data_IF_370727823010
#
_entry.id   IF_370727823010
#
_cell.length_a   1.000
_cell.length_b   1.000
_cell.length_c   1.000
_cell.angle_alpha   90.00
_cell.angle_beta   90.00
_cell.angle_gamma   90.00
#
_symmetry.space_group_name_H-M   'P 1'
#
loop_
_entity.id
_entity.type
_entity.pdbx_description
1 polymer ?
#
# COMPACT_ATOMS: atom_id res chain seq x y z
N UNK A 1 11.22 13.53 -7.30
CA UNK A 1 11.04 12.10 -6.55
C UNK A 1 11.62 12.12 -5.60
N UNK A 2 11.30 11.63 -4.12
CA UNK A 2 11.96 11.27 -2.83
C UNK A 2 11.90 10.10 -2.78
N UNK A 3 12.93 9.11 -2.45
CA UNK A 3 13.00 7.91 -2.32
C UNK A 3 12.67 7.65 -0.54
N UNK A 4 12.35 6.32 -0.36
CA UNK A 4 12.27 5.85 1.77
C UNK A 4 11.88 4.47 1.61
N UNK A 5 11.36 4.42 2.46
CA UNK A 5 11.35 2.50 2.34
C UNK A 5 10.18 2.26 3.51
N UNK A 6 8.85 1.57 3.23
CA UNK A 6 8.06 0.78 4.43
C UNK A 6 8.55 0.41 5.21
N UNK A 7 8.28 1.47 6.55
CA UNK A 7 8.69 0.85 7.65
C UNK A 7 8.44 -0.81 8.49
N UNK A 8 7.64 -1.32 8.32
CA UNK A 8 6.94 -2.65 8.60
C UNK A 8 8.17 -3.47 8.37
N UNK A 9 9.03 -3.45 7.28
CA UNK A 9 10.23 -4.28 7.40
C UNK A 9 11.22 -3.80 8.45
N UNK A 10 11.43 -3.21 9.23
CA UNK A 10 12.20 -2.56 10.70
C UNK A 10 11.34 -2.97 11.98
N UNK A 11 10.61 -4.10 11.87
CA UNK A 11 9.58 -4.82 12.61
C UNK A 11 9.84 -4.44 14.31
N UNK A 12 10.88 -4.49 14.53
CA UNK A 12 12.03 -4.80 15.40
C UNK A 12 12.40 -3.64 16.41
N UNK A 13 11.94 -2.16 15.58
CA UNK A 13 12.43 -0.91 15.67
C UNK A 13 11.28 -0.24 16.73
N UNK A 14 11.76 0.74 17.20
CA UNK A 14 11.03 1.18 17.66
C UNK A 14 10.71 2.78 16.55
N UNK A 15 10.12 3.95 16.44
CA UNK A 15 10.13 5.30 16.02
C UNK A 15 11.45 6.08 15.92
N UNK A 16 11.98 6.42 16.75
CA UNK A 16 12.94 7.17 16.58
C UNK A 16 14.14 6.68 16.13
N UNK A 17 14.51 5.03 16.70
CA UNK A 17 15.12 4.33 15.77
C UNK A 17 14.83 4.17 14.45
N UNK A 18 13.66 3.97 14.02
CA UNK A 18 13.49 4.01 12.73
C UNK A 18 13.44 4.70 12.03
N UNK A 19 13.44 5.56 11.97
CA UNK A 19 13.96 7.46 11.76
C UNK A 19 15.17 7.79 11.98
N UNK A 20 15.99 7.06 12.76
CA UNK A 20 17.41 7.28 12.66
C UNK A 20 17.98 6.34 11.93
N UNK A 21 17.67 5.79 11.26
CA UNK A 21 18.40 4.70 10.51
C UNK A 21 17.99 5.14 8.46
N UNK A 22 16.41 5.77 8.94
CA UNK A 22 16.14 6.23 7.73
C UNK A 22 17.37 7.21 7.13
N UNK A 23 17.77 8.06 8.27
CA UNK A 23 18.46 9.39 7.88
C UNK A 23 19.96 8.92 7.89
N UNK A 24 20.26 7.86 8.45
CA UNK A 24 21.73 7.02 8.22
C UNK A 24 21.98 6.62 7.04
N UNK A 25 20.98 6.21 6.47
CA UNK A 25 20.56 5.21 4.84
C UNK A 25 20.44 6.58 3.80
N UNK A 26 20.26 7.54 4.56
CA UNK A 26 20.44 8.78 3.05
C UNK A 26 19.19 8.74 2.74
N UNK A 27 17.87 8.13 3.44
CA UNK A 27 16.77 8.28 2.55
C UNK A 27 15.58 9.76 2.98
N UNK A 28 15.27 9.55 1.95
CA UNK A 28 14.56 11.61 2.40
C UNK A 28 13.09 11.32 3.05
N UNK A 29 12.42 10.06 2.94
CA UNK A 29 10.99 9.59 3.48
C UNK A 29 10.77 8.60 4.38
N UNK A 30 9.54 8.27 4.13
CA UNK A 30 9.31 6.59 5.39
C UNK A 30 7.87 6.91 4.53
N UNK A 31 7.40 5.79 4.68
CA UNK A 31 5.81 5.06 4.57
C UNK A 31 5.69 4.43 6.27
N UNK A 32 4.91 5.08 6.81
CA UNK A 32 5.09 4.33 8.58
C UNK A 32 3.98 3.52 8.43
N UNK A 33 4.46 2.21 9.13
CA UNK A 33 3.49 1.07 9.61
C UNK A 33 2.61 1.53 11.30
N UNK A 34 0.76 1.64 10.34
CA UNK A 34 0.20 2.41 11.39
C UNK A 34 -0.88 0.85 11.80
N UNK A 35 -0.11 -0.38 12.08
CA UNK A 35 -1.32 -1.34 12.54
C UNK A 35 -2.17 -1.29 14.19
N UNK A 36 -3.04 -1.56 14.16
CA UNK A 36 -3.44 -1.78 15.86
C UNK A 36 -2.20 -2.40 16.89
N UNK A 37 -1.95 -2.15 18.26
CA UNK A 37 -1.18 -2.24 18.89
C UNK A 37 -1.32 -3.62 19.08
N UNK A 38 -0.46 -4.92 19.09
CA UNK A 38 -1.09 -6.04 19.50
C UNK A 38 -0.04 -7.07 18.79
N UNK A 39 0.43 -8.35 18.69
CA UNK A 39 1.01 -9.33 18.24
C UNK A 39 0.55 -9.50 16.98
N UNK A 40 1.39 -9.42 15.96
CA UNK A 40 1.35 -9.88 14.39
C UNK A 40 0.99 -11.41 14.22
N UNK A 41 0.11 -10.92 13.45
CA UNK A 41 -0.61 -12.35 12.98
C UNK A 41 0.82 -12.82 11.60
N UNK A 42 0.88 -12.08 10.97
CA UNK A 42 2.09 -12.57 9.84
C UNK A 42 3.05 -11.38 9.98
N UNK A 43 4.10 -11.72 8.99
CA UNK A 43 5.44 -10.86 8.94
C UNK A 43 4.54 -9.44 7.98
N UNK A 44 5.02 -8.22 8.74
CA UNK A 44 4.71 -7.21 8.35
C UNK A 44 3.60 -6.25 8.90
N UNK A 45 2.45 -7.72 8.80
CA UNK A 45 0.90 -7.30 9.42
C UNK A 45 1.41 -7.19 11.13
N UNK A 46 0.72 -5.96 11.71
CA UNK A 46 0.77 -5.90 13.05
C UNK A 46 1.90 -5.08 13.75
N UNK A 47 2.91 -4.73 13.02
CA UNK A 47 3.72 -3.85 13.35
C UNK A 47 3.36 -1.67 13.61
N UNK A 48 3.57 -1.58 14.50
CA UNK A 48 3.07 -0.11 15.15
C UNK A 48 4.31 0.95 15.50
N UNK A 49 4.68 1.49 14.27
CA UNK A 49 5.85 2.46 14.72
C UNK A 49 4.79 3.96 15.01
N UNK A 50 3.95 4.01 14.86
CA UNK A 50 2.63 5.17 14.72
C UNK A 50 1.43 4.40 15.25
N UNK A 51 1.39 4.71 16.83
CA UNK A 51 -0.35 4.65 17.51
C UNK A 51 -1.19 5.77 17.44
N UNK A 52 -2.14 5.53 16.61
CA UNK A 52 -3.35 6.06 15.51
C UNK A 52 -4.03 6.74 16.43
N UNK A 53 -4.64 6.04 17.29
CA UNK A 53 -5.52 6.43 18.79
C UNK A 53 -4.70 6.94 19.71
N UNK A 54 -3.37 6.99 19.75
CA UNK A 54 -2.89 7.92 20.58
C UNK A 54 -2.47 9.47 19.95
N UNK A 55 -1.80 9.32 18.59
CA UNK A 55 -2.27 10.57 18.03
C UNK A 55 -3.46 11.40 18.08
N UNK A 56 -4.40 10.46 18.17
CA UNK A 56 -5.69 11.41 18.21
C UNK A 56 -5.94 11.86 19.53
N UNK A 57 -5.44 11.11 20.53
CA UNK A 57 -5.51 11.67 22.11
C UNK A 57 -4.95 12.31 22.53
N UNK A 58 -3.70 12.27 22.19
CA UNK A 58 -2.17 12.91 22.78
C UNK A 58 -1.60 14.37 21.76
N UNK A 59 -1.55 14.92 21.84
CA UNK A 59 -0.87 16.14 21.03
C UNK A 59 0.10 16.69 20.80
N UNK A 60 0.88 16.07 22.50
CA UNK A 60 2.34 16.04 22.71
C UNK A 60 3.03 15.24 22.04
N UNK A 61 2.45 13.69 21.79
CA UNK A 61 2.96 12.89 20.55
C UNK A 61 2.85 13.03 19.42
N UNK A 62 1.55 13.64 19.36
CA UNK A 62 1.47 13.87 17.77
C UNK A 62 3.13 14.92 17.29
N UNK A 63 3.26 15.77 18.07
CA UNK A 63 3.86 16.83 17.91
C UNK A 63 5.45 15.97 17.70
N UNK A 64 5.60 15.44 19.04
CA UNK A 64 6.90 14.92 19.16
C UNK A 64 7.06 13.40 17.83
N UNK A 65 6.25 13.22 17.63
CA UNK A 65 6.28 12.49 15.96
C UNK A 65 6.70 12.87 14.88
N UNK A 66 6.37 14.69 14.77
CA UNK A 66 6.72 15.47 13.65
C UNK A 66 7.91 16.02 13.94
N UNK A 67 8.48 16.67 15.01
CA UNK A 67 9.26 17.54 15.44
C UNK A 67 10.46 16.33 14.84
N UNK A 68 10.76 14.92 15.68
CA UNK A 68 11.97 14.05 15.20
C UNK A 68 11.94 14.00 14.24
N UNK A 69 11.00 13.29 13.25
CA UNK A 69 11.34 13.08 11.65
C UNK A 69 11.63 14.32 11.24
N UNK A 70 11.68 15.79 11.68
CA UNK A 70 12.14 16.94 10.93
C UNK A 70 13.46 17.03 11.36
N UNK A 71 13.53 17.27 12.40
CA UNK A 71 15.07 17.20 12.96
C UNK A 71 15.91 16.16 12.05
N UNK A 72 15.43 14.75 11.45
CA UNK A 72 16.29 14.37 11.07
C UNK A 72 16.46 14.28 9.24
N UNK A 73 15.66 15.58 8.94
CA UNK A 73 15.47 15.45 8.08
C UNK A 73 14.32 14.57 6.89
N UNK A 74 13.65 13.97 7.78
CA UNK A 74 13.01 12.31 7.05
C UNK A 74 11.21 13.30 6.66
N UNK A 75 10.83 12.93 5.79
CA UNK A 75 9.27 13.03 5.41
C UNK A 75 8.55 12.01 5.78
N UNK A 76 7.53 11.72 6.43
CA UNK A 76 6.21 10.93 6.77
C UNK A 76 5.76 10.81 5.32
N UNK A 77 5.81 10.24 4.31
CA UNK A 77 5.12 10.04 3.34
C UNK A 77 3.50 9.98 3.19
N UNK A 78 3.67 8.46 4.11
CA UNK A 78 2.27 8.22 4.16
C UNK A 78 1.74 7.29 5.79
N UNK A 79 0.79 7.14 6.02
CA UNK A 79 0.32 6.50 7.14
C UNK A 79 -0.29 4.94 6.65
N UNK A 80 0.63 3.73 6.58
CA UNK A 80 0.55 2.61 6.18
C UNK A 80 -0.67 1.63 7.24
N UNK A 81 -1.30 1.03 6.48
CA UNK A 81 -2.23 -0.07 7.03
C UNK A 81 -2.99 -0.63 5.98
N UNK A 82 -2.46 -1.69 5.53
CA UNK A 82 -2.97 -2.77 4.35
C UNK A 82 -4.18 -3.89 4.92
N UNK A 83 -5.23 -3.48 5.65
CA UNK A 83 -6.18 -4.41 6.06
C UNK A 83 -6.51 -4.81 5.07
N UNK A 84 -7.30 -6.30 5.01
CA UNK A 84 -8.94 -6.73 4.28
C UNK A 84 -10.00 -5.75 4.86
N UNK A 85 -10.13 -4.92 4.05
CA UNK A 85 -11.60 -4.26 4.64
C UNK A 85 -12.91 -4.59 4.27
N UNK A 86 -12.50 -5.55 2.79
CA UNK A 86 -14.11 -6.50 2.64
C UNK A 86 -14.05 -7.84 3.30
N UNK A 87 -13.68 -7.97 3.95
CA UNK A 87 -12.88 -9.42 4.88
C UNK A 87 -14.41 -9.82 5.37
N UNK A 88 -14.79 -11.45 4.91
CA UNK A 88 -16.34 -12.20 4.74
C UNK A 88 -16.63 -12.14 5.89
N UNK A 89 -15.31 -12.15 7.29
CA UNK A 89 -15.61 -12.13 8.72
C UNK A 89 -16.27 -10.91 9.05
N UNK A 90 -17.04 -10.71 9.36
CA UNK A 90 -17.77 -9.27 9.49
C UNK A 90 -17.26 -8.52 10.86
N UNK A 91 -16.80 -9.29 11.72
CA UNK A 91 -16.17 -8.38 13.18
C UNK A 91 -14.72 -7.91 12.33
N UNK A 92 -13.98 -8.57 11.85
CA UNK A 92 -12.63 -8.51 11.14
C UNK A 92 -13.24 -7.23 10.01
N UNK A 93 -14.25 -7.18 9.42
CA UNK A 93 -14.03 -6.29 8.62
C UNK A 93 -14.43 -5.03 9.09
N UNK A 94 -15.63 -5.03 10.24
CA UNK A 94 -15.95 -3.89 10.94
C UNK A 94 -14.38 -3.25 11.46
N UNK A 95 -13.79 -3.81 12.44
CA UNK A 95 -12.72 -3.76 12.96
C UNK A 95 -11.81 -2.80 12.27
N UNK A 96 -11.35 -3.32 10.92
CA UNK A 96 -10.23 -3.08 9.61
C UNK A 96 -10.80 -1.78 9.65
N UNK A 97 -12.08 -1.67 8.92
CA UNK A 97 -12.41 -0.19 8.49
C UNK A 97 -12.90 0.80 9.39
N UNK A 98 -13.02 0.73 10.92
CA UNK A 98 -12.84 1.39 12.26
C UNK A 98 -11.76 1.75 12.29
N UNK A 99 -10.74 1.10 12.44
CA UNK A 99 -9.08 1.24 12.49
C UNK A 99 -8.27 2.11 11.34
N UNK A 100 -8.96 1.78 9.89
CA UNK A 100 -8.17 2.23 8.88
C UNK A 100 -8.76 4.09 8.82
N UNK A 101 -10.13 4.30 9.41
CA UNK A 101 -10.95 5.31 9.93
C UNK A 101 -9.92 6.48 10.13
N UNK A 102 -9.68 5.78 11.41
CA UNK A 102 -8.85 6.26 12.75
C UNK A 102 -7.42 6.86 11.97
N UNK A 103 -6.72 5.99 10.95
CA UNK A 103 -5.44 6.18 10.29
C UNK A 103 -5.83 7.53 9.49
N UNK A 104 -6.80 7.37 9.14
CA UNK A 104 -7.17 8.63 8.32
C UNK A 104 -7.16 9.99 9.10
N UNK A 105 -7.87 10.27 10.28
CA UNK A 105 -8.02 11.19 10.77
C UNK A 105 -6.61 11.41 11.45
N UNK A 106 -5.67 10.65 12.18
CA UNK A 106 -4.39 10.81 12.65
C UNK A 106 -3.59 11.09 11.35
N UNK A 107 -3.56 10.34 10.03
CA UNK A 107 -2.69 11.01 8.99
C UNK A 107 -3.42 13.01 8.52
N UNK A 108 -4.42 13.49 8.54
CA UNK A 108 -5.04 14.69 8.56
C UNK A 108 -4.37 15.53 9.73
N UNK A 109 -4.72 14.85 11.37
CA UNK A 109 -4.00 15.76 12.77
C UNK A 109 -2.81 15.68 12.19
N UNK A 110 -1.25 15.03 11.89
CA UNK A 110 -0.15 15.23 11.31
C UNK A 110 0.17 16.15 10.12
N UNK A 111 -0.84 16.26 9.73
CA UNK A 111 -0.87 16.80 8.55
C UNK A 111 0.12 16.18 7.21
N UNK A 112 -0.18 14.84 7.49
CA UNK A 112 0.80 14.10 5.83
C UNK A 112 -0.41 13.83 4.90
N UNK A 113 -1.66 13.65 4.96
CA UNK A 113 -2.70 14.23 4.28
C UNK A 113 -2.40 13.06 2.98
N UNK A 114 -1.91 11.54 3.56
CA UNK A 114 -1.49 10.47 2.59
C UNK A 114 -2.03 9.74 3.69
N UNK A 115 -2.52 8.26 3.04
CA UNK A 115 -2.73 6.89 3.51
C UNK A 115 -2.74 5.72 2.68
N UNK A 116 -2.03 4.95 2.68
CA UNK A 116 -1.45 3.77 2.17
C UNK A 116 -2.28 2.65 2.62
N UNK A 117 -2.87 2.02 1.92
CA UNK A 117 -3.67 1.10 2.21
C UNK A 117 -4.20 -0.06 1.24
N UNK A 118 -5.12 -0.82 1.33
CA UNK A 118 -5.58 -1.96 0.66
C UNK A 118 -7.36 -1.57 0.22
N UNK A 119 -8.17 -2.12 -0.94
CA UNK A 119 -9.78 -2.12 -0.65
C UNK A 119 -10.20 -3.52 -0.31
N UNK A 120 -9.39 -4.28 -0.12
CA UNK A 120 -10.00 -5.62 0.53
C UNK A 120 -10.39 -6.18 -0.74
N UNK A 121 -10.83 -7.33 -0.21
CA UNK A 121 -11.60 -8.30 -0.96
C UNK A 121 -12.37 -9.86 -0.44
N UNK A 122 -13.38 -9.60 -0.49
CA UNK A 122 -14.79 -10.79 -0.07
C UNK A 122 -14.09 -11.90 -1.08
N UNK A 123 -12.98 -13.03 -0.67
CA UNK A 123 -12.91 -14.34 -1.63
C UNK A 123 -13.93 -15.30 -2.04
N UNK A 124 -15.00 -15.50 -1.04
CA UNK A 124 -15.92 -16.11 -1.31
C UNK A 124 -16.89 -15.67 -2.63
N UNK A 125 -16.52 -14.50 -2.94
CA UNK A 125 -17.82 -13.43 -3.89
C UNK A 125 -16.73 -13.96 -4.62
N UNK A 126 -17.18 -13.56 -6.40
CA UNK A 126 -17.06 -13.41 -7.87
C UNK A 126 -16.69 -11.76 -7.77
N UNK A 127 -15.93 -11.36 -8.41
CA UNK A 127 -15.66 -10.11 -8.74
C UNK A 127 -16.56 -9.10 -9.02
N UNK A 128 -17.86 -9.22 -9.67
CA UNK A 128 -19.18 -8.33 -9.98
C UNK A 128 -19.65 -8.18 -8.58
N UNK A 129 -20.12 -9.14 -7.25
CA UNK A 129 -20.28 -8.72 -5.79
C UNK A 129 -19.50 -8.48 -5.12
N UNK A 130 -18.18 -8.48 -5.86
CA UNK A 130 -16.96 -7.31 -4.96
C UNK A 130 -17.29 -5.53 -5.10
N UNK A 131 -17.59 -5.40 -6.40
CA UNK A 131 -18.03 -4.49 -6.96
C UNK A 131 -19.04 -3.88 -6.31
N UNK A 132 -20.20 -4.66 -6.06
CA UNK A 132 -21.22 -3.96 -5.10
C UNK A 132 -20.86 -3.58 -3.95
N UNK A 133 -20.17 -4.52 -2.84
CA UNK A 133 -19.69 -4.64 -1.77
C UNK A 133 -18.51 -3.28 -1.68
N UNK A 134 -18.18 -3.00 -2.78
CA UNK A 134 -17.34 -1.69 -2.97
C UNK A 134 -18.12 -0.41 -2.39
N UNK A 135 -19.42 -0.21 -3.61
CA UNK A 135 -20.41 0.72 -3.27
C UNK A 135 -20.99 0.39 -1.64
N UNK A 136 -20.95 -0.44 -1.74
CA UNK A 136 -21.73 -0.16 -0.20
C UNK A 136 -20.67 0.57 1.11
N UNK A 137 -19.56 -0.15 1.36
CA UNK A 137 -18.74 0.08 2.44
C UNK A 137 -17.76 1.41 2.42
N UNK A 138 -17.07 1.44 1.06
CA UNK A 138 -15.77 2.87 0.26
C UNK A 138 -17.08 4.11 0.29
N UNK A 139 -18.16 4.16 0.30
CA UNK A 139 -18.57 6.18 0.58
C UNK A 139 -18.72 6.74 1.25
N UNK A 140 -18.58 6.29 2.74
CA UNK A 140 -18.05 6.54 3.80
C UNK A 140 -16.83 6.67 4.50
N UNK A 141 -15.87 5.52 4.01
CA UNK A 141 -14.65 6.08 3.73
C UNK A 141 -14.03 7.32 3.06
N UNK A 142 -14.49 7.01 1.95
CA UNK A 142 -14.16 8.16 1.07
C UNK A 142 -14.49 9.53 0.97
N UNK A 143 -15.58 9.33 1.92
CA UNK A 143 -16.11 11.21 2.26
C UNK A 143 -15.73 11.48 3.36
N UNK A 144 -14.96 10.35 4.42
CA UNK A 144 -14.27 10.64 5.27
C UNK A 144 -12.97 11.23 5.06
N UNK A 145 -12.28 10.76 3.99
CA UNK A 145 -11.06 11.14 3.46
C UNK A 145 -11.08 12.63 2.59
N UNK A 146 -11.91 12.90 1.76
CA UNK A 146 -12.14 14.04 1.20
C UNK A 146 -12.65 15.64 2.43
N UNK A 147 -13.41 14.91 3.19
CA UNK A 147 -13.67 15.96 4.44
C UNK A 147 -12.47 16.21 5.26
N UNK A 148 -11.35 15.68 5.30
CA UNK A 148 -10.51 15.92 6.16
C UNK A 148 -8.90 16.14 4.92
N UNK A 149 -9.15 16.00 3.68
CA UNK A 149 -8.41 16.16 2.67
C UNK A 149 -7.08 15.76 2.85
N UNK A 150 -7.13 14.13 2.72
CA UNK A 150 -6.75 13.07 2.77
C UNK A 150 -6.55 12.03 1.53
N UNK A 151 -5.61 12.22 0.96
CA UNK A 151 -5.60 11.03 -0.33
C UNK A 151 -5.75 9.65 0.08
N UNK A 152 -6.36 8.78 -0.44
CA UNK A 152 -5.84 7.01 -0.47
C UNK A 152 -4.88 6.60 -1.02
N UNK A 153 -3.81 6.04 -1.29
CA UNK A 153 -3.25 5.26 -2.13
C UNK A 153 -3.63 3.80 -1.57
N UNK A 154 -4.02 2.95 -3.05
CA UNK A 154 -4.25 1.87 -2.92
C UNK A 154 -3.24 1.05 -3.61
N UNK A 155 -2.57 0.28 -2.99
CA UNK A 155 -1.65 -0.88 -3.01
C UNK A 155 -2.14 -1.95 -4.39
N UNK A 156 -1.60 -2.13 -5.38
CA UNK A 156 -1.74 -3.31 -6.44
C UNK A 156 -1.28 -4.69 -6.17
N UNK A 157 -0.93 -4.81 -4.74
CA UNK A 157 -0.89 -6.24 -4.46
C UNK A 157 -2.04 -6.69 -4.37
N UNK A 158 -1.91 -8.38 -5.23
CA UNK A 158 -3.21 -8.61 -4.65
C UNK A 158 -3.32 -9.41 -3.55
N UNK A 159 -2.31 -9.33 -2.79
CA UNK A 159 -2.54 -9.78 -1.47
C UNK A 159 -2.97 -11.33 -0.81
N UNK A 160 -1.72 -12.05 -1.51
CA UNK A 160 -1.87 -13.72 -1.02
C UNK A 160 -0.66 -13.79 -0.04
N UNK A 161 -1.05 -14.08 0.68
CA UNK A 161 -0.30 -14.96 2.29
C UNK A 161 -0.34 -15.92 2.23
N UNK A 162 -1.31 -17.14 1.60
CA UNK A 162 -1.10 -18.52 1.68
C UNK A 162 -1.99 -19.01 0.48
N UNK A 163 -1.62 -20.34 0.51
CA UNK A 163 -2.07 -21.24 -0.41
C UNK A 163 -3.61 -21.20 -0.88
N UNK A 164 -4.38 -21.47 0.19
CA UNK A 164 -5.87 -21.54 0.51
C UNK A 164 -6.78 -19.71 -0.20
N UNK A 165 -5.34 -18.67 -0.67
CA UNK A 165 -6.00 -17.61 -0.76
C UNK A 165 -5.72 -17.31 -2.57
N UNK A 166 -4.96 -17.86 -2.94
CA UNK A 166 -4.59 -18.33 -4.52
C UNK A 166 -6.17 -19.18 -5.05
N UNK A 167 -6.62 -18.38 -6.30
CA UNK A 167 -6.52 -17.79 -6.92
C UNK A 167 -7.06 -15.85 -6.79
N UNK A 168 -7.43 -15.73 -5.67
CA UNK A 168 -8.37 -14.69 -5.85
C UNK A 168 -7.69 -13.55 -4.76
N UNK A 169 -6.76 -13.47 -3.47
CA UNK A 169 -6.19 -12.86 -3.08
C UNK A 169 -7.54 -11.86 -1.94
N UNK A 170 -6.69 -11.13 -1.37
CA UNK A 170 -7.59 -10.23 -0.61
C UNK A 170 -7.38 -8.83 -0.73
N UNK A 171 -7.40 -8.54 -1.81
CA UNK A 171 -7.36 -7.56 -2.33
C UNK A 171 -7.67 -7.20 -3.95
N UNK A 172 -8.54 -6.37 -4.22
CA UNK A 172 -9.75 -6.01 -5.62
C UNK A 172 -8.72 -5.79 -6.28
N UNK A 173 -8.10 -4.52 -6.03
CA UNK A 173 -7.66 -3.42 -7.19
C UNK A 173 -5.84 -3.61 -7.40
N UNK A 174 -6.19 -5.14 -7.86
CA UNK A 174 -4.82 -5.59 -8.02
C UNK A 174 -4.21 -6.00 -9.80
N UNK A 175 -5.16 -4.91 -11.19
CA UNK A 175 -5.18 -4.72 -11.97
C UNK A 175 -6.06 -3.73 -12.61
N UNK A 176 -5.26 -3.00 -13.73
CA UNK A 176 -6.11 -2.00 -14.48
C UNK A 176 -7.22 -1.84 -14.85
N UNK A 177 -7.76 -3.18 -15.34
CA UNK A 177 -9.01 -3.47 -15.88
C UNK A 177 -10.01 -3.28 -13.74
N UNK A 178 -9.53 -3.81 -13.41
CA UNK A 178 -10.34 -3.51 -11.78
C UNK A 178 -10.18 -1.89 -11.43
N UNK A 179 -9.12 -1.46 -11.81
CA UNK A 179 -8.96 0.01 -11.05
C UNK A 179 -10.01 0.93 -11.86
N UNK A 180 -10.22 1.05 -13.62
CA UNK A 180 -11.43 1.37 -13.83
C UNK A 180 -12.55 1.27 -12.91
N UNK A 181 -12.65 -0.23 -13.29
CA UNK A 181 -13.77 -0.44 -12.28
C UNK A 181 -14.63 -0.04 -11.07
N UNK A 182 -12.88 0.14 -9.96
CA UNK A 182 -13.20 1.18 -9.01
C UNK A 182 -13.52 2.40 -8.75
N UNK A 183 -12.45 2.70 -9.69
CA UNK A 183 -12.79 4.14 -10.40
C UNK A 183 -14.05 4.77 -10.60
N UNK A 184 -14.63 3.86 -11.45
CA UNK A 184 -16.35 3.88 -12.16
C UNK A 184 -16.93 4.29 -10.97
N UNK A 185 -16.86 3.47 -9.83
CA UNK A 185 -18.26 3.21 -8.84
C UNK A 185 -17.48 4.17 -7.61
N UNK A 186 -16.56 4.56 -7.57
CA UNK A 186 -15.90 5.49 -6.46
C UNK A 186 -14.80 7.08 -7.22
N UNK A 187 -15.53 7.38 -7.86
CA UNK A 187 -15.12 8.57 -8.56
C UNK A 187 -14.58 9.86 -7.91
N UNK A 188 -14.03 9.83 -6.59
CA UNK A 188 -13.18 10.62 -5.74
C UNK A 188 -11.45 10.51 -6.17
N UNK A 189 -11.60 12.10 -6.74
CA UNK A 189 -9.70 12.29 -6.47
C UNK A 189 -9.31 12.30 -5.47
N UNK A 190 -9.63 11.94 -4.30
CA UNK A 190 -9.09 11.63 -3.12
C UNK A 190 -8.44 9.94 -2.85
N UNK A 191 -8.90 9.11 -4.34
CA UNK A 191 -8.72 7.76 -4.51
C UNK A 191 -7.82 7.74 -5.36
N UNK A 192 -7.01 7.23 -5.12
CA UNK A 192 -5.78 6.72 -6.10
C UNK A 192 -4.77 5.71 -5.79
N UNK A 193 -3.41 5.33 -6.67
CA UNK A 193 -2.83 4.29 -6.81
C UNK A 193 -1.48 4.68 -5.73
N UNK A 194 -1.29 3.32 -4.87
CA UNK A 194 -0.02 2.68 -4.10
C UNK A 194 1.15 2.47 -5.21
N UNK A 195 1.11 2.39 -6.32
CA UNK A 195 1.56 1.63 -7.55
C UNK A 195 3.17 0.93 -7.49
N UNK A 196 2.94 -0.61 -7.13
CA UNK A 196 3.98 -1.25 -7.28
C UNK A 196 4.44 -2.19 -8.90
N UNK A 197 5.20 -2.22 -9.18
CA UNK A 197 5.62 -2.80 -11.22
C UNK A 197 5.62 -4.38 -10.83
N UNK A 198 6.23 -4.58 -9.33
CA UNK A 198 6.70 -6.38 -9.00
C UNK A 198 5.74 -6.99 -9.31
N UNK A 199 4.15 -6.28 -8.86
CA UNK A 199 2.87 -7.25 -8.86
C UNK A 199 2.42 -7.50 -10.31
N UNK A 200 2.86 -6.93 -11.69
CA UNK A 200 2.49 -7.01 -12.75
C UNK A 200 3.75 -7.87 -13.25
N UNK A 201 4.73 -8.10 -13.22
CA UNK A 201 6.04 -9.10 -13.88
C UNK A 201 5.54 -10.14 -13.20
N UNK A 202 4.82 -10.75 -12.41
CA UNK A 202 4.73 -12.56 -11.71
C UNK A 202 3.42 -12.71 -12.82
N UNK A 203 2.25 -11.92 -12.84
CA UNK A 203 0.96 -11.58 -13.44
C UNK A 203 1.14 -11.61 -14.69
N UNK A 204 2.36 -11.16 -15.44
CA UNK A 204 2.55 -11.17 -16.92
C UNK A 204 2.01 -9.83 -17.60
N UNK A 205 1.73 -8.86 -16.92
CA UNK A 205 0.75 -7.95 -17.48
C UNK A 205 2.20 -6.72 -17.75
N UNK A 206 1.74 -5.93 -18.85
CA UNK A 206 2.56 -4.62 -18.74
C UNK A 206 2.60 -3.89 -17.45
N UNK A 207 3.24 -3.03 -17.50
CA UNK A 207 3.49 -2.36 -15.75
C UNK A 207 3.92 -1.05 -16.46
N UNK A 208 3.74 -0.55 -17.98
CA UNK A 208 4.09 1.30 -18.45
C UNK A 208 3.27 1.67 -18.78
N UNK A 209 2.69 1.35 -19.46
CA UNK A 209 1.27 1.75 -20.25
C UNK A 209 0.08 2.21 -18.99
N UNK A 210 0.01 1.61 -17.78
CA UNK A 210 -0.69 1.82 -16.48
C UNK A 210 -0.32 3.32 -16.16
N UNK A 211 0.83 3.36 -16.29
CA UNK A 211 1.44 4.94 -15.79
C UNK A 211 0.90 6.15 -16.33
N UNK A 212 0.52 5.83 -17.54
CA UNK A 212 0.43 7.01 -18.46
C UNK A 212 -1.24 7.31 -18.41
N UNK A 213 -1.93 6.21 -18.37
CA UNK A 213 -3.43 6.04 -18.17
C UNK A 213 -3.87 6.60 -17.44
N UNK A 214 -2.95 6.07 -15.95
CA UNK A 214 -3.55 6.71 -14.47
C UNK A 214 -3.01 7.62 -13.78
N UNK A 215 -1.91 8.30 -14.78
CA UNK A 215 -0.98 9.04 -14.12
C UNK A 215 -1.81 10.38 -13.48
N UNK A 216 -2.40 10.78 -13.20
CA UNK A 216 -3.14 11.76 -12.01
C UNK A 216 -4.21 10.87 -10.88
N UNK A 217 -3.61 9.67 -10.74
CA UNK A 217 -4.18 8.47 -9.82
C UNK A 217 -2.80 8.22 -8.91
N UNK A 218 -1.65 8.11 -9.32
CA UNK A 218 -0.41 7.44 -8.83
C UNK A 218 -0.32 8.69 -7.60
N UNK A 219 -0.19 8.56 -6.37
CA UNK A 219 -0.16 9.10 -5.42
C UNK A 219 1.11 8.42 -4.72
N UNK A 220 1.54 7.45 -4.63
CA UNK A 220 2.92 6.82 -4.05
C UNK A 220 3.10 6.05 -5.23
N UNK A 221 4.29 5.71 -4.76
CA UNK A 221 5.23 4.20 -5.67
C UNK A 221 5.53 3.41 -4.88
N UNK A 222 5.85 2.10 -4.95
CA UNK A 222 6.60 0.94 -4.26
C UNK A 222 7.54 0.96 -5.39
N UNK A 223 9.06 0.70 -4.73
CA UNK A 223 10.13 -0.04 -5.27
C UNK A 223 10.36 -1.43 -4.42
N UNK A 224 9.82 -2.47 -5.56
CA UNK A 224 9.96 -3.77 -5.35
C UNK A 224 10.24 -4.71 -6.59
N UNK A 225 11.11 -5.74 -6.50
CA UNK A 225 11.44 -6.37 -7.50
C UNK A 225 10.65 -7.50 -7.22
N UNK A 226 10.48 -8.53 -8.66
CA UNK A 226 10.25 -9.98 -8.65
C UNK A 226 10.86 -10.33 -9.96
N UNK A 227 11.79 -11.74 -9.27
CA UNK A 227 12.28 -12.53 -10.57
C UNK A 227 11.66 -13.63 -10.71
N UNK A 228 11.19 -13.88 -11.93
CA UNK A 228 10.03 -14.62 -12.67
C UNK A 228 11.12 -16.02 -13.31
N UNK A 229 10.82 -17.08 -12.69
CA UNK A 229 11.75 -18.38 -13.27
C UNK A 229 10.81 -18.83 -13.80
N UNK A 230 11.24 -18.93 -15.57
CA UNK A 230 10.56 -19.75 -16.65
C UNK A 230 10.59 -20.85 -16.51
N UNK A 231 11.72 -21.34 -16.09
CA UNK A 231 11.51 -23.16 -16.40
C UNK A 231 10.70 -23.77 -14.98
N UNK A 232 10.23 -22.64 -13.76
CA UNK A 232 9.72 -23.21 -12.94
C UNK A 232 7.97 -23.22 -13.24
N UNK A 233 8.22 -21.90 -14.10
CA UNK A 233 6.69 -21.73 -14.48
C UNK A 233 5.88 -22.73 -16.05
N UNK A 234 7.14 -23.42 -16.43
CA UNK A 234 6.76 -24.23 -17.62
C UNK A 234 6.00 -25.36 -17.30
N UNK A 235 6.95 -25.72 -15.69
CA UNK A 235 6.09 -27.30 -15.13
C UNK A 235 5.20 -26.85 -14.71
N UNK A 236 5.26 -25.80 -13.56
CA UNK A 236 4.16 -25.37 -12.84
C UNK A 236 2.39 -25.14 -13.22
N UNK A 237 3.13 -24.64 -14.29
CA UNK A 237 1.39 -23.68 -15.10
C UNK A 237 1.30 -22.39 -14.46
N UNK A 238 0.66 -21.67 -15.04
CA UNK A 238 -0.02 -20.28 -14.60
C UNK A 238 -1.41 -20.18 -13.55
N UNK A 239 -1.69 -21.51 -13.13
CA UNK A 239 -2.44 -21.84 -12.02
C UNK A 239 -2.03 -22.28 -10.75
N UNK A 240 -0.45 -22.65 -10.91
CA UNK A 240 0.31 -22.73 -9.48
C UNK A 240 0.24 -21.51 -8.76
N UNK A 241 0.45 -21.62 -7.34
CA UNK A 241 0.68 -20.56 -6.09
C UNK A 241 1.86 -20.12 -6.93
N UNK A 242 1.83 -18.91 -6.76
CA UNK A 242 3.00 -17.62 -7.65
C UNK A 242 5.04 -18.22 -7.19
N UNK A 243 4.09 -18.51 -5.46
CA UNK A 243 5.82 -18.47 -5.38
C UNK A 243 6.10 -19.85 -5.41
N UNK A 244 5.31 -20.28 -6.33
CA UNK A 244 6.29 -22.00 -6.90
C UNK A 244 7.18 -21.63 -8.21
N UNK A 245 7.11 -20.31 -9.24
CA UNK A 245 7.42 -19.80 -10.18
C UNK A 245 8.45 -18.75 -10.03
N UNK A 246 7.84 -18.04 -8.96
CA UNK A 246 8.39 -16.45 -8.68
C UNK A 246 8.92 -16.34 -7.50
N UNK A 247 9.92 -15.48 -7.20
CA UNK A 247 10.48 -14.64 -5.88
C UNK A 247 10.41 -13.32 -5.93
N UNK A 248 10.17 -12.73 -4.86
CA UNK A 248 10.19 -11.28 -4.50
C UNK A 248 11.96 -11.39 -4.38
N UNK A 249 12.42 -9.78 -5.00
CA UNK A 249 13.89 -9.37 -4.84
C UNK A 249 13.89 -7.93 -4.39
N UNK A 250 15.29 -7.87 -4.09
CA UNK A 250 15.71 -6.16 -4.00
C UNK A 250 15.50 -5.61 -4.94
N UNK A 251 14.82 -4.29 -5.49
CA UNK A 251 15.24 -3.36 -6.35
C UNK A 251 16.37 -3.51 -7.59
N UNK A 252 16.00 -3.88 -9.08
CA UNK A 252 17.25 -3.85 -9.66
C UNK A 252 17.96 -5.79 -9.64
N UNK A 253 17.54 -6.94 -8.63
CA UNK A 253 18.25 -7.86 -8.50
C UNK A 253 16.89 -8.78 -9.52
N UNK A 254 15.72 -8.58 -9.84
CA UNK A 254 14.46 -9.25 -10.43
C UNK A 254 14.57 -8.87 -11.63
N UNK A 255 13.64 -8.79 -12.31
CA UNK A 255 12.42 -8.80 -13.63
C UNK A 255 11.47 -7.62 -13.86
N UNK A 256 12.07 -6.20 -13.39
CA UNK A 256 11.35 -4.89 -13.65
C UNK A 256 12.54 -4.10 -14.27
N UNK A 257 12.31 -3.83 -15.63
CA UNK A 257 12.95 -2.69 -16.32
C UNK A 257 13.08 -1.63 -15.48
N UNK A 258 13.41 -1.28 -14.60
CA UNK A 258 13.67 0.12 -13.47
C UNK A 258 13.75 0.91 -14.36
N UNK A 259 14.83 0.85 -15.98
CA UNK A 259 15.34 2.01 -16.83
C UNK A 259 14.05 2.63 -17.74
N UNK A 260 13.20 1.58 -17.73
CA UNK A 260 11.80 1.86 -18.31
C UNK A 260 10.87 2.68 -17.65
N UNK A 261 10.73 2.11 -16.57
CA UNK A 261 9.86 2.46 -15.06
C UNK A 261 10.13 3.77 -14.93
N UNK A 262 11.37 4.36 -14.48
CA UNK A 262 11.50 5.46 -13.74
C UNK A 262 11.87 6.61 -14.90
N UNK A 263 12.60 5.95 -16.16
CA UNK A 263 11.65 6.90 -17.66
C UNK A 263 10.18 7.07 -17.82
N UNK A 264 8.94 6.20 -17.48
CA UNK A 264 7.85 6.35 -17.46
C UNK A 264 7.04 7.80 -16.17
N UNK A 265 7.66 7.05 -14.90
CA UNK A 265 7.36 8.33 -14.14
C UNK A 265 7.81 9.37 -14.06
N UNK A 266 9.32 9.73 -15.07
CA UNK A 266 9.60 10.92 -15.19
C UNK A 266 8.61 11.62 -16.54
N UNK A 267 8.28 10.79 -17.44
CA UNK A 267 7.17 11.54 -18.69
C UNK A 267 6.03 11.61 -18.41
N UNK A 268 5.66 10.79 -17.46
CA UNK A 268 4.06 11.62 -16.91
C UNK A 268 4.36 12.93 -15.41
N UNK A 269 5.36 13.41 -15.29
CA UNK A 269 6.10 14.25 -14.16
C UNK A 269 5.74 14.06 -12.46
N UNK A 270 5.72 12.77 -12.28
CA UNK A 270 5.68 12.36 -11.31
C UNK A 270 6.66 12.51 -10.12
N UNK A 271 6.91 13.39 -9.49
CA UNK A 271 8.05 13.68 -8.03
C UNK A 271 7.27 13.47 -6.97
N UNK A 272 6.20 12.52 -6.72
CA UNK A 272 6.04 12.17 -5.39
C UNK A 272 7.05 11.23 -4.99
N UNK A 273 6.89 10.77 -3.64
CA UNK A 273 7.64 9.69 -2.82
C UNK A 273 7.44 7.90 -3.78
N UNK A 274 8.70 7.27 -3.27
CA UNK A 274 8.88 6.11 -3.70
C UNK A 274 9.22 5.80 -2.83
N UNK A 275 9.02 4.23 -2.08
CA UNK A 275 9.40 3.31 -0.81
C UNK A 275 10.07 1.97 -1.25
N UNK A 276 10.85 1.73 -0.64
CA UNK A 276 11.23 0.52 -0.95
C UNK A 276 10.56 -0.55 -0.20
N UNK A 277 9.99 -1.95 -0.60
CA UNK A 277 9.27 -3.02 0.21
C UNK A 277 10.07 -4.22 0.06
#
# INVERSE_FOLDING_TARGET
MKLGFITSILDQYGYEQMIDTAAEMGFSCVEVACWPDGKAERRYAGVCHINVDRVLADDAYAAHLLSYSAEKNITISSLAFYPNTMDSDLEKRAANIAHLKNVIRASAKLKINMVSTFIGRDQTLPTEDNLELVKQLWPDIIRLAETLNVRIAIENCPMLFGREQWPGGQNLMCTPQLWRAVFDVLPSKYLGLNYDPSHFVWQMMDYISPLYEFRDRIFHVHFKDIKLYPERLAQAGVLAYPLEYMQPKIPGLGDVDWGRFVSALTDIGYDGYACLE
#
